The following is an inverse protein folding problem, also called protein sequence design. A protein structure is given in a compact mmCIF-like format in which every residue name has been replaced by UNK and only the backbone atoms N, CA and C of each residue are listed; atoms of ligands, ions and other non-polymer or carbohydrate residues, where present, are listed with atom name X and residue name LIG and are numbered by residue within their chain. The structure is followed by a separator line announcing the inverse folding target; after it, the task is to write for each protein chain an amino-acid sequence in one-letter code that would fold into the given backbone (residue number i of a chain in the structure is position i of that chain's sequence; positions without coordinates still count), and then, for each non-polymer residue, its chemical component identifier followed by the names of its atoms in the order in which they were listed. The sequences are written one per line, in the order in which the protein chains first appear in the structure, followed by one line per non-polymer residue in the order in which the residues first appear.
data_IF_066558245243
#
_entry.id   IF_066558245243
#
_cell.length_a   1.000
_cell.length_b   1.000
_cell.length_c   1.000
_cell.angle_alpha   90.00
_cell.angle_beta   90.00
_cell.angle_gamma   90.00
#
_symmetry.space_group_name_H-M   'P 1'
#
loop_
_entity.id
_entity.type
_entity.pdbx_description
1 polymer ?
#
# COMPACT_ATOMS: atom_id res chain seq x y z
N UNK A 1 18.81 -28.78 32.97
CA UNK A 1 18.37 -27.83 32.39
C UNK A 1 18.84 -25.85 33.02
N UNK A 2 19.46 -25.83 33.44
CA UNK A 2 19.88 -24.73 34.08
C UNK A 2 20.81 -23.64 33.54
N UNK A 3 21.79 -24.69 32.63
CA UNK A 3 23.17 -24.43 32.31
C UNK A 3 22.12 -23.42 30.70
N UNK A 4 21.17 -23.71 30.02
CA UNK A 4 20.97 -23.00 28.89
C UNK A 4 20.02 -21.59 29.12
N UNK A 5 19.32 -21.80 30.52
CA UNK A 5 19.17 -19.86 31.25
C UNK A 5 20.25 -19.15 31.53
N UNK A 6 20.93 -19.60 31.95
CA UNK A 6 22.26 -18.51 32.05
C UNK A 6 23.26 -18.02 30.75
N UNK A 7 23.03 -18.85 29.93
CA UNK A 7 23.71 -18.26 28.62
C UNK A 7 22.71 -17.46 28.23
N UNK A 8 21.18 -17.32 28.32
CA UNK A 8 20.35 -16.53 27.57
C UNK A 8 20.29 -15.59 28.38
N UNK A 9 20.58 -15.43 29.49
CA UNK A 9 20.19 -14.23 30.72
C UNK A 9 21.26 -13.24 30.41
N UNK A 10 22.64 -13.88 29.62
CA UNK A 10 23.87 -13.11 29.60
C UNK A 10 23.89 -12.45 28.28
N UNK A 11 23.32 -13.34 27.61
CA UNK A 11 23.39 -12.51 26.21
C UNK A 11 21.76 -11.44 26.27
N UNK A 12 21.25 -11.74 26.91
CA UNK A 12 20.25 -10.38 26.50
C UNK A 12 20.66 -9.17 27.47
N UNK A 13 21.69 -9.62 28.62
CA UNK A 13 21.66 -8.60 29.32
C UNK A 13 23.45 -7.85 28.45
N UNK A 14 23.75 -8.60 27.94
CA UNK A 14 24.87 -7.98 26.82
C UNK A 14 24.30 -6.85 25.77
N UNK A 15 23.11 -7.89 24.79
CA UNK A 15 22.42 -6.68 23.97
C UNK A 15 21.78 -5.41 25.04
N UNK A 16 21.10 -5.57 25.80
CA UNK A 16 20.81 -3.91 26.87
C UNK A 16 21.88 -3.23 27.16
N UNK A 17 22.92 -3.89 27.64
CA UNK A 17 24.01 -3.06 27.67
C UNK A 17 24.97 -2.40 26.34
N UNK A 18 24.54 -2.81 25.47
CA UNK A 18 25.18 -2.49 23.99
C UNK A 18 23.79 -1.82 23.48
N UNK A 19 22.61 -1.81 23.73
CA UNK A 19 21.45 -0.57 23.63
C UNK A 19 21.25 0.62 23.92
N UNK A 20 22.33 0.63 25.31
CA UNK A 20 22.43 2.31 26.00
C UNK A 20 23.74 2.75 25.83
N UNK A 21 25.05 2.17 24.85
CA UNK A 21 26.17 2.72 24.76
C UNK A 21 26.56 3.53 24.24
N UNK A 22 27.13 4.33 23.91
CA UNK A 22 27.14 5.74 22.85
C UNK A 22 26.77 5.27 21.81
N UNK A 23 27.80 4.11 21.32
CA UNK A 23 27.53 3.46 20.30
C UNK A 23 26.52 3.14 19.28
N UNK A 24 25.83 2.61 20.10
CA UNK A 24 24.33 2.56 19.73
C UNK A 24 23.19 3.72 19.58
N UNK A 25 23.30 4.10 20.77
CA UNK A 25 22.74 5.58 20.51
C UNK A 25 23.16 6.64 19.53
N UNK A 26 24.62 6.72 19.19
CA UNK A 26 24.95 7.03 17.46
C UNK A 26 24.52 6.33 16.54
N UNK A 27 24.64 5.31 16.68
CA UNK A 27 23.71 4.19 15.21
C UNK A 27 22.43 5.04 15.10
N UNK A 28 21.58 4.79 16.38
CA UNK A 28 19.90 5.40 16.48
C UNK A 28 19.51 6.71 15.97
N UNK A 29 20.89 7.82 16.27
CA UNK A 29 20.56 8.48 15.77
C UNK A 29 20.76 8.92 14.66
N UNK A 30 21.96 8.03 14.05
CA UNK A 30 21.62 8.07 12.77
C UNK A 30 21.26 7.57 11.59
N UNK A 31 20.35 6.20 12.21
CA UNK A 31 19.16 5.77 11.68
C UNK A 31 18.00 6.57 11.37
N UNK A 32 17.69 7.71 12.60
CA UNK A 32 16.43 8.39 13.20
C UNK A 32 16.47 9.70 11.77
N UNK A 33 18.20 9.87 11.44
CA UNK A 33 18.48 11.15 10.55
C UNK A 33 17.75 10.71 9.10
N UNK A 34 18.79 9.66 8.84
CA UNK A 34 18.43 9.00 7.52
C UNK A 34 16.55 8.88 6.82
N UNK A 35 15.56 8.47 8.17
CA UNK A 35 14.10 7.99 8.04
C UNK A 35 14.08 9.38 7.85
N UNK A 36 14.02 10.53 9.01
CA UNK A 36 13.70 11.59 8.74
C UNK A 36 14.12 12.09 7.59
N UNK A 37 15.21 12.42 7.11
CA UNK A 37 15.93 12.41 5.59
C UNK A 37 14.58 11.70 4.15
N UNK A 38 14.08 10.28 4.58
CA UNK A 38 13.74 9.32 3.75
C UNK A 38 12.53 9.84 3.73
N UNK A 39 11.31 9.83 4.79
CA UNK A 39 10.44 10.25 4.56
C UNK A 39 9.90 12.03 4.25
N UNK A 40 11.01 13.05 4.43
CA UNK A 40 11.23 14.15 4.16
C UNK A 40 11.01 14.20 1.93
N UNK A 41 11.52 13.56 1.62
CA UNK A 41 12.01 13.17 0.36
C UNK A 41 10.54 12.31 -0.30
N UNK A 42 10.06 11.59 0.41
CA UNK A 42 9.23 10.95 0.14
C UNK A 42 7.87 11.97 -0.26
N UNK A 43 7.75 12.93 1.07
CA UNK A 43 6.17 13.81 0.98
C UNK A 43 6.76 14.56 0.08
N UNK A 44 7.69 15.65 -0.50
CA UNK A 44 8.05 16.39 -1.47
C UNK A 44 7.49 15.48 -2.46
N UNK A 45 8.05 14.30 -3.21
CA UNK A 45 7.86 13.62 -4.10
C UNK A 45 6.30 13.48 -4.12
N UNK A 46 5.52 13.41 -2.96
CA UNK A 46 4.08 12.60 -3.32
C UNK A 46 3.55 13.95 -3.41
N UNK A 47 3.72 15.48 -2.18
CA UNK A 47 3.09 16.53 -2.59
C UNK A 47 3.45 17.05 -4.32
N UNK A 48 4.02 16.65 -4.92
CA UNK A 48 4.74 17.18 -6.53
C UNK A 48 3.50 16.59 -7.19
N UNK A 49 3.56 14.80 -6.78
CA UNK A 49 2.67 14.44 -7.64
C UNK A 49 1.24 14.56 -7.24
N UNK A 50 1.09 14.62 -6.26
CA UNK A 50 -0.40 15.16 -6.23
C UNK A 50 -1.08 16.14 -6.94
N UNK A 51 -0.35 17.51 -6.72
CA UNK A 51 -0.44 18.57 -7.60
C UNK A 51 -0.45 18.75 -9.12
N UNK A 52 0.27 17.55 -9.48
CA UNK A 52 0.49 17.10 -10.96
C UNK A 52 -0.74 16.59 -11.35
N UNK A 53 -1.11 15.50 -10.68
CA UNK A 53 -1.94 14.54 -10.72
C UNK A 53 -3.83 15.42 -10.90
N UNK A 54 -3.55 16.26 -9.76
CA UNK A 54 -5.02 17.20 -9.40
C UNK A 54 -4.93 17.86 -10.96
N UNK A 55 -4.02 18.77 -10.96
CA UNK A 55 -3.86 19.66 -12.34
C UNK A 55 -4.37 18.87 -13.25
N UNK A 56 -3.78 17.86 -13.61
CA UNK A 56 -3.80 17.46 -15.13
C UNK A 56 -4.90 16.37 -15.37
N UNK A 57 -5.46 15.30 -13.95
CA UNK A 57 -5.68 14.21 -14.21
C UNK A 57 -7.73 14.68 -13.72
N UNK A 58 -7.71 14.94 -12.27
CA UNK A 58 -8.94 15.02 -12.04
C UNK A 58 -9.78 16.68 -12.32
N UNK A 59 -8.77 18.13 -12.56
CA UNK A 59 -9.57 18.89 -12.78
C UNK A 59 -9.64 18.83 -14.48
N UNK A 60 -9.05 18.07 -15.32
CA UNK A 60 -9.31 17.55 -16.76
C UNK A 60 -10.57 16.91 -17.00
N UNK A 61 -10.92 16.13 -15.94
CA UNK A 61 -12.11 15.14 -15.79
C UNK A 61 -11.15 14.01 -16.56
N UNK A 62 -9.89 13.32 -16.77
CA UNK A 62 -9.19 12.36 -16.97
C UNK A 62 -9.35 11.46 -15.78
N UNK A 63 -9.62 11.22 -15.26
CA UNK A 63 -9.40 10.18 -14.33
C UNK A 63 -9.89 8.60 -14.30
N UNK A 64 -11.32 8.82 -15.50
CA UNK A 64 -11.22 7.20 -16.28
C UNK A 64 -9.96 6.60 -17.42
N UNK A 65 -9.27 7.77 -18.42
CA UNK A 65 -8.32 7.93 -18.85
C UNK A 65 -7.30 7.26 -17.80
N UNK A 66 -6.70 7.85 -16.79
CA UNK A 66 -6.07 7.41 -16.09
C UNK A 66 -5.63 6.27 -15.90
N UNK A 67 -6.87 5.58 -15.16
CA UNK A 67 -7.71 3.98 -14.53
C UNK A 67 -6.97 3.20 -15.76
N UNK A 68 -7.76 3.73 -17.08
CA UNK A 68 -7.30 2.30 -18.16
C UNK A 68 -5.54 2.52 -18.29
N UNK A 69 -5.15 3.26 -18.70
CA UNK A 69 -3.76 3.56 -18.72
C UNK A 69 -3.17 2.35 -17.39
N UNK A 70 -3.45 3.02 -16.01
CA UNK A 70 -2.95 1.77 -15.02
C UNK A 70 -3.19 0.26 -15.02
N UNK A 71 -4.64 -0.01 -15.73
CA UNK A 71 -5.11 -1.00 -16.37
C UNK A 71 -4.21 -1.88 -17.55
N UNK A 72 -3.91 -1.12 -18.16
CA UNK A 72 -2.86 -1.71 -19.52
C UNK A 72 -1.39 -1.99 -18.72
N UNK A 73 -1.01 -1.21 -17.82
CA UNK A 73 0.43 -1.50 -16.93
C UNK A 73 0.51 -2.33 -16.01
N UNK A 74 -0.77 -3.23 -15.70
CA UNK A 74 -1.04 -4.18 -14.78
C UNK A 74 -1.74 -5.54 -15.54
N UNK A 75 -1.37 -5.92 -16.95
CA UNK A 75 -2.09 -7.05 -17.47
C UNK A 75 -1.26 -8.02 -17.17
N UNK A 76 -1.46 -9.24 -17.58
CA UNK A 76 -1.01 -10.44 -17.47
C UNK A 76 0.52 -10.73 -17.49
N UNK A 77 1.23 -10.13 -18.45
CA UNK A 77 2.45 -9.66 -18.47
C UNK A 77 3.39 -8.90 -17.77
N UNK A 78 2.71 -8.07 -17.14
CA UNK A 78 3.39 -7.89 -15.55
C UNK A 78 3.60 -8.27 -15.24
N UNK A 79 2.41 -9.58 -14.60
CA UNK A 79 2.28 -9.96 -13.48
C UNK A 79 3.70 -11.18 -13.94
N UNK A 80 3.71 -11.96 -14.75
CA UNK A 80 4.87 -12.46 -15.64
C UNK A 80 6.14 -11.93 -15.48
N UNK A 81 6.31 -11.11 -15.41
CA UNK A 81 7.80 -10.28 -15.94
C UNK A 81 7.96 -10.32 -14.23
N UNK A 82 7.58 -10.52 -13.15
CA UNK A 82 7.75 -9.79 -11.87
C UNK A 82 7.86 -11.25 -11.11
N UNK A 83 6.91 -12.30 -11.49
CA UNK A 83 7.04 -13.58 -11.40
C UNK A 83 8.43 -14.30 -11.86
N UNK A 84 9.31 -13.65 -12.85
CA UNK A 84 10.40 -14.43 -13.95
C UNK A 84 11.53 -13.66 -13.10
N UNK A 85 10.94 -13.12 -11.75
CA UNK A 85 12.42 -11.98 -11.49
C UNK A 85 12.29 -13.00 -9.55
N UNK A 86 11.10 -13.71 -9.57
CA UNK A 86 11.36 -14.14 -8.37
C UNK A 86 10.22 -13.08 -7.01
N UNK A 87 9.63 -12.04 -7.75
CA UNK A 87 9.31 -10.63 -7.25
C UNK A 87 7.60 -11.21 -6.98
N UNK A 88 7.05 -10.64 -5.75
CA UNK A 88 5.06 -11.29 -5.76
C UNK A 88 4.81 -9.96 -6.69
N UNK A 89 3.93 -10.23 -7.33
CA UNK A 89 3.03 -9.21 -7.87
C UNK A 89 2.69 -8.31 -7.18
N UNK A 90 3.05 -6.65 -7.51
CA UNK A 90 2.44 -5.96 -6.52
C UNK A 90 2.54 -4.51 -7.33
N UNK A 91 1.40 -3.49 -6.67
CA UNK A 91 1.09 -2.72 -7.83
C UNK A 91 2.32 -1.62 -7.69
N UNK A 92 2.11 -0.66 -8.84
CA UNK A 92 3.24 0.00 -9.22
C UNK A 92 3.20 1.26 -8.83
N UNK A 93 4.50 2.02 -8.39
CA UNK A 93 4.44 3.51 -7.75
C UNK A 93 3.13 4.45 -7.88
N UNK A 94 2.56 4.69 -9.29
CA UNK A 94 1.25 5.11 -9.49
C UNK A 94 0.20 4.67 -9.16
N UNK A 95 -0.13 3.30 -9.34
CA UNK A 95 -1.32 2.56 -8.72
C UNK A 95 -1.19 2.90 -7.15
N UNK A 96 -0.56 2.80 -6.54
CA UNK A 96 -0.49 2.76 -5.08
C UNK A 96 -0.82 4.32 -4.89
N UNK A 97 0.20 5.35 -5.85
CA UNK A 97 -0.13 6.69 -5.51
C UNK A 97 -1.90 6.74 -5.64
N UNK A 98 -2.19 6.31 -6.95
CA UNK A 98 -3.70 6.32 -6.92
C UNK A 98 -4.45 5.81 -5.58
N UNK A 99 -4.14 4.43 -5.12
CA UNK A 99 -4.65 3.72 -4.39
C UNK A 99 -4.97 5.05 -2.57
N UNK A 100 -3.41 5.78 -2.20
CA UNK A 100 -3.85 6.36 -0.98
C UNK A 100 -4.23 8.08 -1.50
N UNK A 101 -4.36 8.35 -2.71
CA UNK A 101 -4.57 9.32 -2.81
C UNK A 101 -6.51 9.06 -2.76
N UNK A 102 -7.05 8.30 -3.59
CA UNK A 102 -8.57 7.73 -3.39
C UNK A 102 -8.37 7.51 -1.73
N UNK A 103 -7.85 7.09 -0.91
CA UNK A 103 -8.28 7.19 0.83
C UNK A 103 -8.21 8.15 1.25
N UNK A 104 -7.46 9.01 0.79
CA UNK A 104 -7.60 10.33 1.16
C UNK A 104 -8.47 11.50 0.90
N UNK A 105 -9.27 11.10 -0.30
CA UNK A 105 -10.06 11.99 -0.93
C UNK A 105 -11.85 11.48 -1.50
N UNK A 106 -11.65 9.66 -1.06
CA UNK A 106 -12.77 9.29 -1.12
C UNK A 106 -13.90 9.11 -0.46
N UNK A 107 -14.53 8.72 -0.16
CA UNK A 107 -15.90 7.94 0.39
C UNK A 107 -15.83 6.69 0.96
N UNK A 108 -15.13 6.14 2.17
CA UNK A 108 -15.21 5.41 2.76
C UNK A 108 -17.16 4.18 2.92
N UNK A 109 -16.73 3.06 1.84
CA UNK A 109 -17.93 2.61 1.87
C UNK A 109 -18.54 1.52 2.57
N UNK A 110 -19.47 0.90 2.89
CA UNK A 110 -19.43 -0.53 4.06
C UNK A 110 -19.99 -1.18 3.21
N UNK A 111 -18.86 -2.12 2.87
CA UNK A 111 -18.94 -3.77 2.51
C UNK A 111 -20.04 -4.34 2.49
N UNK A 112 -20.57 -4.97 3.37
CA UNK A 112 -22.00 -6.02 3.58
C UNK A 112 -23.32 -5.52 3.29
N UNK A 113 -23.45 -4.26 2.39
CA UNK A 113 -24.44 -3.68 1.81
C UNK A 113 -24.24 -3.45 0.19
N UNK A 114 -23.14 -3.09 -0.40
CA UNK A 114 -22.98 -2.62 -2.13
C UNK A 114 -22.31 -4.22 -2.82
N UNK A 115 -22.05 -4.95 -1.92
CA UNK A 115 -20.99 -6.16 -3.04
C UNK A 115 -21.15 -7.15 -2.41
N UNK A 116 -22.69 -7.62 -2.55
CA UNK A 116 -23.31 -8.83 -2.57
C UNK A 116 -22.19 -10.54 -2.72
N UNK A 117 -21.89 -10.13 -3.73
CA UNK A 117 -21.34 -11.13 -4.49
C UNK A 117 -19.31 -11.42 -4.20
N UNK A 118 -19.07 -10.51 -3.53
CA UNK A 118 -17.24 -10.36 -3.08
C UNK A 118 -16.84 -10.83 -1.86
N UNK A 119 -18.00 -10.46 -0.81
CA UNK A 119 -17.03 -9.91 0.76
C UNK A 119 -18.23 -11.22 2.01
N UNK A 120 -18.15 -12.06 1.93
CA UNK A 120 -18.47 -12.78 3.08
C UNK A 120 -17.44 -13.28 3.86
N UNK A 121 -16.30 -13.85 3.09
CA UNK A 121 -15.11 -14.15 4.36
C UNK A 121 -13.98 -13.52 3.28
N UNK A 122 -14.01 -12.34 3.08
CA UNK A 122 -12.44 -11.50 2.60
C UNK A 122 -11.73 -9.98 4.06
N UNK A 123 -10.91 -10.63 4.61
CA UNK A 123 -10.67 -9.56 5.55
C UNK A 123 -10.25 -8.21 5.28
N UNK A 124 -11.23 -7.73 4.69
CA UNK A 124 -11.46 -6.66 3.67
C UNK A 124 -11.00 -5.49 5.26
N UNK A 125 -9.87 -4.66 4.76
CA UNK A 125 -9.42 -3.41 5.97
C UNK A 125 -10.06 -2.49 5.08
N UNK A 126 -10.05 -2.06 3.88
CA UNK A 126 -10.42 -0.63 3.38
C UNK A 126 -11.86 -1.17 2.40
N UNK A 127 -12.49 -0.08 2.26
CA UNK A 127 -12.99 -0.13 0.96
C UNK A 127 -13.41 1.24 0.59
N UNK A 128 -13.06 2.34 -0.20
CA UNK A 128 -12.91 3.67 -0.39
C UNK A 128 -13.54 3.92 -2.36
N UNK A 129 -14.73 3.96 -1.79
CA UNK A 129 -15.37 4.83 -3.51
C UNK A 129 -14.88 6.04 -3.78
N UNK A 130 -14.21 6.48 -4.73
CA UNK A 130 -13.47 7.37 -5.01
C UNK A 130 -14.06 7.67 -7.45
N UNK A 131 -14.76 8.46 -7.61
CA UNK A 131 -14.80 8.53 -9.13
C UNK A 131 -15.14 7.84 -9.73
N UNK A 132 -16.38 6.32 -9.33
CA UNK A 132 -16.69 6.04 -9.96
C UNK A 132 -16.26 4.32 -9.70
N UNK A 133 -15.00 4.28 -9.27
CA UNK A 133 -14.21 3.32 -8.66
C UNK A 133 -14.07 2.55 -7.12
N UNK A 134 -13.90 1.52 -6.97
CA UNK A 134 -13.66 1.33 -5.35
C UNK A 134 -12.81 0.74 -5.45
N UNK A 135 -11.78 0.85 -3.93
CA UNK A 135 -10.57 1.19 -4.18
C UNK A 135 -10.46 0.07 -3.05
N UNK A 136 -9.83 -1.28 -2.91
CA UNK A 136 -10.04 -2.33 -2.10
C UNK A 136 -8.96 -2.82 -1.51
N UNK A 137 -8.48 -2.61 -0.37
CA UNK A 137 -7.01 -3.15 0.08
C UNK A 137 -7.74 -4.20 1.34
N UNK A 138 -6.85 -5.49 1.02
CA UNK A 138 -7.38 -7.08 1.67
C UNK A 138 -6.22 -7.43 2.41
N UNK A 139 -5.92 -6.96 3.63
CA UNK A 139 -5.39 -7.18 4.43
C UNK A 139 -5.54 -9.28 5.10
N UNK A 140 -4.17 -10.12 5.17
CA UNK A 140 -4.66 -11.47 5.27
C UNK A 140 -3.04 -11.97 5.48
N UNK A 141 -3.23 -13.32 5.04
CA UNK A 141 -1.33 -14.00 5.26
C UNK A 141 -0.49 -12.40 4.46
N UNK A 142 -1.17 -11.70 3.74
CA UNK A 142 -0.40 -10.61 2.49
C UNK A 142 -1.67 -9.71 2.45
N UNK A 143 -0.71 -8.35 1.72
CA UNK A 143 -1.68 -7.29 1.08
C UNK A 143 -2.03 -7.48 -0.26
N UNK A 144 -3.62 -7.47 -0.41
CA UNK A 144 -4.10 -7.50 -2.00
C UNK A 144 -4.49 -6.63 -2.19
N UNK A 145 -4.49 -6.21 -3.37
CA UNK A 145 -4.87 -4.66 -3.73
C UNK A 145 -5.93 -4.90 -5.34
N UNK A 146 -6.96 -4.53 -4.72
CA UNK A 146 -7.67 -4.69 -5.79
C UNK A 146 -8.91 -3.25 -6.19
N UNK A 147 -8.99 -3.11 -7.82
CA UNK A 147 -9.54 -1.90 -8.14
C UNK A 147 -11.28 -2.54 -8.52
N UNK A 148 -12.13 -2.42 -8.13
CA UNK A 148 -13.31 -2.60 -8.78
C UNK A 148 -13.78 -1.21 -9.17
N UNK A 149 -14.64 -1.06 -10.65
CA UNK A 149 -15.27 -0.65 -11.34
C UNK A 149 -16.57 -0.39 -11.13
N UNK A 150 -18.14 0.36 -10.49
CA UNK A 150 -18.86 0.74 -10.85
C UNK A 150 -19.94 0.37 -11.95
N UNK A 151 -20.33 -0.49 -12.01
CA UNK A 151 -21.04 -0.82 -13.32
C UNK A 151 -23.10 0.13 -13.47
N UNK A 152 -23.46 0.80 -14.45
CA UNK A 152 -24.48 0.83 -14.62
C UNK A 152 -26.14 0.33 -13.38
N UNK A 153 -25.63 -1.24 -13.20
CA UNK A 153 -26.52 -2.04 -12.58
C UNK A 153 -26.11 -1.99 -10.87
N UNK A 154 -25.44 -0.75 -10.78
CA UNK A 154 -25.32 -0.75 -8.93
C UNK A 154 -24.17 -2.18 -8.54
N UNK A 155 -24.00 -2.99 -9.35
CA UNK A 155 -22.96 -3.91 -9.07
C UNK A 155 -21.36 -3.51 -9.51
N UNK A 156 -20.08 -3.62 -8.88
CA UNK A 156 -19.52 -3.84 -9.51
C UNK A 156 -18.25 -5.03 -10.15
N UNK A 157 -17.48 -4.91 -10.90
CA UNK A 157 -16.54 -5.67 -11.65
C UNK A 157 -15.21 -5.23 -11.38
N UNK A 158 -14.34 -6.80 -11.65
CA UNK A 158 -13.17 -6.16 -11.24
C UNK A 158 -12.52 -5.91 -12.44
N UNK A 159 -11.66 -4.24 -12.50
CA UNK A 159 -10.86 -3.35 -13.02
C UNK A 159 -9.37 -3.92 -12.70
N UNK A 160 -8.93 -4.18 -11.52
CA UNK A 160 -7.64 -4.38 -11.33
C UNK A 160 -7.30 -5.06 -10.22
N UNK A 161 -6.86 -6.40 -10.30
CA UNK A 161 -6.36 -7.08 -9.07
C UNK A 161 -4.80 -7.67 -9.39
N UNK A 162 -4.24 -7.14 -7.98
CA UNK A 162 -2.85 -7.53 -7.49
C UNK A 162 -2.68 -8.54 -6.86
#
# INVERSE_FOLDING_TARGET
MEKNSEVSNRTASKALDFLDSPEAQKMFNRIAAQEKARKRRAKIAWDKWEKEFTKNIIKKGKFNEWMDRLKKAHNKSYKMRLMSKGIEPHPNKNLYRTFYFAQDNGKEVNLRRKLDKYTPNEFTTSLVEYNGYYFHIIHGQGVGFKVLKATKNGKAEDFISI
#
